data_IF_710289627811
#
_entry.id   IF_710289627811
#
_cell.length_a   1.000
_cell.length_b   1.000
_cell.length_c   1.000
_cell.angle_alpha   90.00
_cell.angle_beta   90.00
_cell.angle_gamma   90.00
#
_symmetry.space_group_name_H-M   'P 1'
#
loop_
_entity.id
_entity.type
_entity.pdbx_description
1 polymer ?
#
# COMPACT_ATOMS: atom_id res chain seq x y z
N UNK A 1 -4.14 10.35 23.71
CA UNK A 1 -3.44 8.93 23.48
C UNK A 1 -4.33 8.37 22.49
N UNK A 2 -3.21 8.32 21.17
CA UNK A 2 -3.14 8.15 19.71
C UNK A 2 -3.31 6.08 19.53
N UNK A 3 -4.45 6.05 20.23
CA UNK A 3 -4.23 4.25 20.01
C UNK A 3 -4.41 4.10 18.23
N UNK A 4 -3.06 3.63 17.75
CA UNK A 4 -3.04 2.74 16.81
C UNK A 4 -3.37 1.90 16.26
N UNK A 5 -5.10 1.89 16.20
CA UNK A 5 -5.56 0.06 16.60
C UNK A 5 -5.92 0.18 14.71
N UNK A 6 -4.46 -0.95 14.40
CA UNK A 6 -4.26 -1.51 13.42
C UNK A 6 -5.30 -2.30 12.68
N UNK A 7 -6.35 -1.99 11.55
CA UNK A 7 -7.73 -2.49 11.31
C UNK A 7 -6.96 -4.06 10.37
N UNK A 8 -7.55 -5.07 10.94
CA UNK A 8 -7.10 -5.87 10.01
C UNK A 8 -7.53 -6.15 8.86
N UNK A 9 -6.73 -6.58 7.44
CA UNK A 9 -7.35 -6.85 5.93
C UNK A 9 -8.73 -7.60 6.41
N UNK A 10 -10.13 -7.42 5.55
CA UNK A 10 -10.97 -8.07 5.11
C UNK A 10 -10.71 -9.57 4.23
N UNK A 11 -10.77 -10.82 5.05
CA UNK A 11 -10.65 -11.94 4.86
C UNK A 11 -11.85 -12.31 4.24
N UNK A 12 -12.02 -13.67 3.78
CA UNK A 12 -13.18 -14.61 3.71
C UNK A 12 -13.68 -14.23 4.36
N UNK A 13 -13.82 -14.78 5.82
CA UNK A 13 -14.52 -14.77 6.59
C UNK A 13 -15.26 -13.80 7.34
N UNK A 14 -15.02 -12.54 7.17
CA UNK A 14 -15.15 -11.14 7.51
C UNK A 14 -16.08 -10.44 6.18
N UNK A 15 -15.59 -11.01 4.83
CA UNK A 15 -16.34 -11.00 3.82
C UNK A 15 -17.52 -11.32 3.96
N UNK A 16 -17.95 -12.41 4.27
CA UNK A 16 -19.16 -13.55 4.82
C UNK A 16 -20.27 -12.85 5.25
N UNK A 17 -19.62 -12.44 6.24
CA UNK A 17 -20.66 -11.36 7.20
C UNK A 17 -21.04 -9.83 6.92
N UNK A 18 -20.09 -9.40 6.11
CA UNK A 18 -20.64 -7.56 5.32
C UNK A 18 -21.63 -8.63 4.03
N UNK A 19 -21.30 -9.84 3.29
CA UNK A 19 -22.34 -10.21 2.38
C UNK A 19 -24.00 -10.42 2.38
N UNK A 20 -23.73 -11.00 3.92
CA UNK A 20 -24.97 -11.47 4.35
C UNK A 20 -25.28 -10.23 5.28
N UNK A 21 -25.00 -9.47 5.55
CA UNK A 21 -25.35 -8.07 6.22
C UNK A 21 -25.92 -7.47 5.10
N UNK A 22 -25.67 -6.83 4.41
CA UNK A 22 -25.67 -6.03 2.86
C UNK A 22 -26.60 -6.64 2.03
N UNK A 23 -26.50 -7.53 1.42
CA UNK A 23 -27.03 -8.51 0.72
C UNK A 23 -27.81 -9.87 0.96
N UNK A 24 -28.06 -9.71 2.36
CA UNK A 24 -28.95 -11.14 2.33
C UNK A 24 -28.48 -12.52 1.99
N UNK A 25 -27.10 -12.65 1.86
CA UNK A 25 -26.62 -13.43 0.64
C UNK A 25 -25.88 -14.47 1.59
N UNK A 26 -26.14 -16.00 1.73
CA UNK A 26 -24.82 -17.03 2.39
C UNK A 26 -23.98 -17.86 1.36
N UNK A 27 -24.40 -17.62 0.36
CA UNK A 27 -23.66 -18.68 -0.45
C UNK A 27 -23.76 -17.91 -1.73
N UNK A 28 -23.10 -17.46 -2.78
CA UNK A 28 -22.98 -17.43 -4.21
C UNK A 28 -21.84 -17.98 -4.93
N UNK A 29 -21.85 -18.13 -6.32
CA UNK A 29 -21.13 -18.94 -7.14
C UNK A 29 -19.71 -18.00 -7.09
N UNK A 30 -19.92 -16.67 -6.99
CA UNK A 30 -18.65 -15.91 -6.95
C UNK A 30 -17.49 -15.81 -5.80
N UNK A 31 -18.20 -16.69 -4.56
CA UNK A 31 -17.69 -16.87 -3.69
C UNK A 31 -16.37 -17.47 -3.93
N UNK A 32 -15.91 -18.08 -4.68
CA UNK A 32 -14.57 -19.17 -4.96
C UNK A 32 -13.69 -17.80 -5.92
N UNK A 33 -14.80 -17.32 -6.31
CA UNK A 33 -13.19 -15.70 -6.71
C UNK A 33 -12.94 -14.75 -5.84
N UNK A 34 -14.13 -14.05 -5.13
CA UNK A 34 -14.14 -13.19 -4.14
C UNK A 34 -12.87 -13.65 -3.24
N UNK A 35 -13.05 -14.70 -2.71
CA UNK A 35 -11.97 -15.69 -1.49
C UNK A 35 -10.73 -15.61 -2.35
N UNK A 36 -10.68 -15.89 -3.25
CA UNK A 36 -9.04 -16.28 -4.10
C UNK A 36 -8.76 -14.73 -4.39
N UNK A 37 -9.16 -13.56 -4.55
CA UNK A 37 -8.91 -12.59 -4.56
C UNK A 37 -8.50 -11.74 -3.36
N UNK A 38 -9.55 -11.88 -2.29
CA UNK A 38 -8.88 -11.52 -0.51
C UNK A 38 -7.65 -12.69 -0.19
N UNK A 39 -7.37 -13.19 -1.10
CA UNK A 39 -6.28 -14.10 -0.23
C UNK A 39 -4.92 -13.33 -0.95
N UNK A 40 -5.02 -12.76 -2.41
CA UNK A 40 -3.80 -12.20 -2.89
C UNK A 40 -3.78 -10.79 -2.48
N UNK A 41 -5.04 -10.15 -2.17
CA UNK A 41 -5.26 -8.43 -1.98
C UNK A 41 -5.65 -7.88 -1.04
N UNK A 42 -4.74 -7.23 -0.60
CA UNK A 42 -5.02 -6.33 1.31
C UNK A 42 -5.98 -4.88 1.22
N UNK A 43 -7.59 -5.42 1.13
CA UNK A 43 -8.03 -4.47 1.23
C UNK A 43 -9.32 -4.28 2.68
N UNK A 44 -9.41 -3.30 2.84
CA UNK A 44 -10.02 -2.88 4.15
C UNK A 44 -11.77 -3.34 3.85
N UNK A 45 -12.04 -3.52 5.46
CA UNK A 45 -13.35 -4.43 5.80
C UNK A 45 -14.43 -3.04 5.50
N UNK A 46 -14.04 -1.76 5.76
CA UNK A 46 -15.02 -0.88 5.14
C UNK A 46 -15.27 -0.67 3.51
N UNK A 47 -13.61 -0.75 2.90
CA UNK A 47 -13.93 -0.80 1.30
C UNK A 47 -14.17 -1.72 1.05
N UNK A 48 -14.01 -3.27 1.48
CA UNK A 48 -15.43 -4.17 0.89
C UNK A 48 -16.85 -3.91 1.10
N UNK A 49 -17.11 -3.45 1.98
CA UNK A 49 -18.47 -2.65 2.49
C UNK A 49 -19.20 -1.93 1.47
N UNK A 50 -18.04 -1.22 1.22
CA UNK A 50 -18.14 0.00 0.33
C UNK A 50 -18.49 -0.46 -1.13
N UNK A 51 -18.40 -1.75 -1.28
CA UNK A 51 -18.54 -2.09 -2.79
C UNK A 51 -19.55 -3.41 -2.81
N UNK A 52 -19.94 -3.50 -1.20
CA UNK A 52 -20.93 -4.49 -1.12
C UNK A 52 -22.54 -3.61 -0.96
N UNK A 53 -22.69 -2.35 -0.55
CA UNK A 53 -23.70 -1.46 -0.29
C UNK A 53 -23.87 -1.10 -1.58
N UNK A 54 -25.56 -1.65 -2.03
CA UNK A 54 -26.33 -1.34 -2.80
C UNK A 54 -26.57 0.28 -3.53
N UNK A 55 -25.92 0.63 -4.12
CA UNK A 55 -26.47 2.17 -4.65
C UNK A 55 -27.68 2.54 -5.18
N UNK A 56 -28.50 1.36 -5.49
CA UNK A 56 -29.78 1.76 -5.96
C UNK A 56 -30.63 0.56 -5.67
N UNK A 57 -32.12 0.80 -5.47
CA UNK A 57 -32.93 -0.37 -5.51
C UNK A 57 -32.68 -1.29 -6.61
N UNK A 58 -32.13 -0.65 -7.93
CA UNK A 58 -32.29 -1.78 -8.93
C UNK A 58 -30.76 -2.85 -8.85
N UNK A 59 -29.86 -2.50 -7.80
CA UNK A 59 -28.35 -3.29 -7.84
C UNK A 59 -28.71 -4.19 -7.29
N UNK A 60 -28.85 -5.46 -7.77
CA UNK A 60 -28.58 -6.60 -6.98
C UNK A 60 -27.32 -7.46 -6.18
N UNK A 61 -27.79 -8.43 -5.74
CA UNK A 61 -26.38 -9.08 -5.22
C UNK A 61 -24.98 -9.17 -6.30
N UNK A 62 -25.88 -9.55 -7.16
CA UNK A 62 -25.14 -10.11 -8.24
C UNK A 62 -23.91 -8.75 -8.67
N UNK A 63 -24.39 -7.85 -9.22
CA UNK A 63 -23.92 -6.66 -9.35
C UNK A 63 -22.98 -5.98 -8.44
N UNK A 64 -23.43 -6.23 -6.91
CA UNK A 64 -22.81 -5.65 -5.81
C UNK A 64 -20.81 -6.24 -5.70
N UNK A 65 -21.27 -7.73 -5.76
CA UNK A 65 -20.17 -8.72 -5.79
C UNK A 65 -19.79 -8.38 -6.95
N UNK A 66 -19.57 -8.76 -8.53
CA UNK A 66 -18.98 -8.22 -9.45
C UNK A 66 -18.17 -7.04 -9.06
N UNK A 67 -18.90 -6.14 -8.54
CA UNK A 67 -18.21 -4.75 -8.39
C UNK A 67 -16.86 -4.75 -6.98
N UNK A 68 -17.25 -5.72 -6.11
CA UNK A 68 -16.50 -6.04 -5.67
C UNK A 68 -14.55 -6.40 -5.97
N UNK A 69 -15.07 -7.91 -6.82
CA UNK A 69 -14.03 -8.79 -7.79
C UNK A 69 -13.37 -7.33 -8.63
N UNK A 70 -14.28 -6.57 -9.56
CA UNK A 70 -13.05 -5.95 -10.11
C UNK A 70 -12.53 -4.97 -9.44
N UNK A 71 -12.92 -3.97 -7.90
CA UNK A 71 -12.36 -3.38 -7.00
C UNK A 71 -10.86 -3.98 -6.62
N UNK A 72 -11.10 -5.58 -6.00
CA UNK A 72 -9.83 -6.19 -5.83
C UNK A 72 -8.37 -6.43 -6.91
N UNK A 73 -9.55 -6.63 -8.16
CA UNK A 73 -8.52 -6.65 -9.17
C UNK A 73 -7.40 -5.29 -9.87
N UNK A 74 -8.32 -4.57 -9.39
CA UNK A 74 -7.59 -2.75 -9.48
C UNK A 74 -6.46 -2.63 -8.37
N UNK A 75 -7.07 -2.84 -7.11
CA UNK A 75 -5.70 -2.65 -6.25
C UNK A 75 -5.07 -3.67 -6.30
N UNK A 76 -5.57 -4.57 -6.98
CA UNK A 76 -3.86 -5.99 -6.70
C UNK A 76 -2.92 -5.25 -7.86
N UNK A 77 -3.60 -4.74 -9.01
CA UNK A 77 -2.63 -3.98 -10.20
C UNK A 77 -2.08 -3.04 -9.95
N UNK A 78 -2.46 -2.43 -8.85
CA UNK A 78 -2.30 -0.94 -8.69
C UNK A 78 -0.69 -1.28 -7.49
N UNK A 79 -0.83 -2.25 -6.33
CA UNK A 79 -0.23 -2.88 -5.93
C UNK A 79 1.34 -3.21 -6.56
N UNK A 80 1.43 -3.99 -7.61
CA UNK A 80 2.18 -3.92 -8.37
C UNK A 80 2.64 -3.60 -9.38
N UNK A 81 2.06 -2.39 -9.84
CA UNK A 81 2.98 -1.31 -10.46
C UNK A 81 4.16 -0.09 -9.56
N UNK A 82 3.11 -0.30 -8.39
CA UNK A 82 3.79 0.32 -7.51
C UNK A 82 5.06 -0.35 -6.60
N UNK A 83 5.22 -1.47 -6.78
CA UNK A 83 6.48 -2.42 -6.29
C UNK A 83 7.10 -2.38 -7.35
N UNK A 84 6.58 -2.81 -8.88
CA UNK A 84 8.10 -2.15 -10.18
C UNK A 84 8.46 -1.03 -10.21
N UNK A 85 7.48 0.16 -9.91
CA UNK A 85 8.20 1.42 -9.89
C UNK A 85 9.10 1.40 -8.85
N UNK A 86 9.23 1.14 -7.52
CA UNK A 86 9.51 1.26 -6.32
C UNK A 86 11.13 0.84 -6.95
N UNK A 87 11.10 -0.46 -7.49
CA UNK A 87 12.21 -1.39 -7.70
C UNK A 87 12.79 -0.62 -8.46
N UNK A 88 12.57 -0.24 -10.39
CA UNK A 88 12.84 0.31 -10.83
C UNK A 88 14.12 1.96 -10.51
N UNK A 89 13.48 2.65 -8.80
CA UNK A 89 13.99 3.75 -8.89
C UNK A 89 14.93 3.43 -7.54
N UNK A 90 15.39 2.05 -7.29
CA UNK A 90 16.30 1.75 -6.01
C UNK A 90 17.00 2.14 -6.38
N UNK A 91 17.98 1.91 -8.05
CA UNK A 91 19.17 1.98 -7.92
C UNK A 91 19.15 4.09 -8.15
N UNK A 92 18.82 4.53 -8.41
CA UNK A 92 18.48 6.25 -8.45
C UNK A 92 18.62 6.48 -7.33
N UNK A 93 18.17 5.51 -6.08
CA UNK A 93 18.03 6.38 -4.94
C UNK A 93 19.02 5.98 -4.46
N UNK A 94 19.74 4.46 -4.56
CA UNK A 94 21.01 4.37 -4.20
C UNK A 94 22.14 5.10 -4.42
N UNK A 95 22.19 5.42 -5.62
CA UNK A 95 23.01 6.30 -6.68
C UNK A 95 23.29 7.65 -5.90
N UNK A 96 22.21 8.14 -5.69
CA UNK A 96 22.09 10.03 -5.37
C UNK A 96 22.22 9.50 -3.76
N UNK A 97 22.47 8.31 -2.53
CA UNK A 97 22.84 8.45 -1.83
C UNK A 97 23.81 8.18 -1.74
N UNK A 98 24.87 7.26 -2.41
CA UNK A 98 26.26 7.32 -2.63
C UNK A 98 26.52 8.86 -2.74
N UNK A 99 26.19 9.33 -4.12
CA UNK A 99 26.94 10.52 -4.52
C UNK A 99 27.07 11.61 -2.91
N UNK A 100 25.69 11.80 -2.34
CA UNK A 100 25.76 12.60 -1.10
C UNK A 100 26.64 12.44 0.01
N UNK A 101 26.82 10.93 0.29
CA UNK A 101 27.72 10.85 1.63
C UNK A 101 29.10 10.83 0.67
N UNK A 102 29.40 10.71 -0.18
CA UNK A 102 30.67 11.40 -1.07
C UNK A 102 30.87 12.39 -0.48
N UNK A 103 30.27 13.37 -1.29
CA UNK A 103 30.19 15.39 -1.23
C UNK A 103 30.15 15.21 0.39
N UNK A 104 29.54 14.86 1.09
CA UNK A 104 29.86 15.37 2.50
C UNK A 104 31.25 14.97 3.17
N UNK A 105 31.46 13.68 2.44
CA UNK A 105 33.00 13.18 3.44
C UNK A 105 34.14 14.25 2.96
N UNK A 106 33.25 15.04 1.28
CA UNK A 106 34.80 15.67 1.18
C UNK A 106 34.78 16.98 1.44
N UNK A 107 33.29 17.71 1.64
CA UNK A 107 33.74 19.06 2.63
C UNK A 107 34.06 18.88 4.02
N UNK A 108 33.41 17.39 4.90
CA UNK A 108 34.58 17.49 6.14
C UNK A 108 35.59 17.43 6.08
N UNK A 109 36.62 16.41 5.16
CA UNK A 109 38.11 16.86 4.82
C UNK A 109 38.79 18.09 4.43
N UNK A 110 38.05 18.90 3.59
CA UNK A 110 37.85 20.15 3.17
C UNK A 110 38.52 21.25 4.01
N UNK A 111 37.30 21.31 5.11
CA UNK A 111 37.04 21.92 6.57
C UNK A 111 38.01 21.53 7.58
N UNK A 112 38.53 20.60 7.75
CA UNK A 112 39.85 19.98 8.43
C UNK A 112 40.73 20.42 8.60
N UNK A 113 40.96 20.44 7.07
CA UNK A 113 42.28 20.95 6.57
C UNK A 113 42.19 22.23 6.50
N UNK A 114 41.36 23.19 6.45
CA UNK A 114 41.16 24.78 6.70
C UNK A 114 41.58 25.08 8.10
N UNK A 115 40.91 24.52 8.73
CA UNK A 115 40.96 24.32 10.21
C UNK A 115 42.40 24.24 10.63
N UNK A 116 43.20 22.87 10.39
CA UNK A 116 44.84 22.84 10.34
C UNK A 116 45.49 23.85 10.08
N UNK A 117 45.31 24.32 8.68
CA UNK A 117 46.30 25.52 8.43
C UNK A 117 46.04 26.88 8.76
N UNK A 118 44.69 27.16 9.18
CA UNK A 118 44.32 28.40 10.63
C UNK A 118 45.14 27.83 11.83
N UNK A 119 45.05 26.53 12.48
CA UNK A 119 45.85 26.98 13.91
C UNK A 119 47.55 26.58 13.39
N UNK A 120 48.02 26.22 12.29
CA UNK A 120 49.09 26.30 12.05
C UNK A 120 49.96 27.71 11.79
N UNK A 121 48.97 28.94 11.29
CA UNK A 121 49.44 30.06 11.18
C UNK A 121 49.24 30.76 12.10
N UNK A 122 48.19 30.51 13.40
CA UNK A 122 48.48 32.00 14.85
C UNK A 122 49.74 31.30 15.67
N UNK A 123 50.69 30.71 15.11
CA UNK A 123 52.30 30.25 16.11
C UNK A 123 53.56 31.11 15.28
#
# INVERSE_FOLDING_TARGET
MDNHIEMSYCRFEAFKVLAKNYLDVEAHELYGEIKRCLEETDMSPADVAENLMPKSDEEDADICLKRLIKSLEEEKEKVRKLAEEEERKKPLREARRKKRAEEATLKKAEQAEKIKKMMDEEY
#
